data_IF_852378008528
#
_entry.id   IF_852378008528
#
_cell.length_a   1.000
_cell.length_b   1.000
_cell.length_c   1.000
_cell.angle_alpha   90.00
_cell.angle_beta   90.00
_cell.angle_gamma   90.00
#
_symmetry.space_group_name_H-M   'P 1'
#
loop_
_entity.id
_entity.type
_entity.pdbx_description
1 polymer ?
#
# COMPACT_ATOMS: atom_id res chain seq x y z
N UNK A 1 80.86 -32.90 -0.23
CA UNK A 1 79.93 -32.28 1.28
C UNK A 1 80.23 -30.87 0.61
N UNK A 2 78.76 -30.26 0.19
CA UNK A 2 78.62 -29.14 0.46
C UNK A 2 77.61 -28.20 -0.74
N UNK A 3 76.39 -27.71 -0.69
CA UNK A 3 75.70 -26.81 -1.27
C UNK A 3 75.16 -27.56 -2.09
N UNK A 4 73.76 -27.85 -2.22
CA UNK A 4 72.59 -26.99 -2.66
C UNK A 4 71.29 -27.78 -1.61
N UNK A 5 71.31 -26.24 -0.50
CA UNK A 5 70.08 -26.26 0.53
C UNK A 5 69.37 -24.71 0.41
N UNK A 6 69.62 -23.85 -0.63
CA UNK A 6 69.26 -22.69 -1.14
C UNK A 6 67.90 -21.97 -1.83
N UNK A 7 67.67 -23.19 -2.36
CA UNK A 7 66.09 -22.88 -3.03
C UNK A 7 65.10 -23.06 -2.67
N UNK A 8 64.85 -23.74 -1.89
CA UNK A 8 63.59 -23.91 -1.15
C UNK A 8 63.19 -22.68 0.18
N UNK A 9 63.62 -22.23 0.50
CA UNK A 9 63.77 -20.73 1.75
C UNK A 9 63.24 -19.65 0.63
N UNK A 10 63.59 -19.63 -0.43
CA UNK A 10 63.57 -18.38 -1.17
C UNK A 10 61.98 -18.32 -1.83
N UNK A 11 61.37 -19.53 -1.89
CA UNK A 11 59.87 -19.59 -2.76
C UNK A 11 59.24 -19.96 -1.47
N UNK A 12 59.18 -19.80 -0.31
CA UNK A 12 58.32 -19.53 1.17
C UNK A 12 58.91 -18.23 1.43
N UNK A 13 59.72 -17.56 1.57
CA UNK A 13 59.52 -15.88 1.98
C UNK A 13 58.50 -14.81 0.68
N UNK A 14 58.45 -15.31 -0.48
CA UNK A 14 57.57 -15.12 -1.52
C UNK A 14 55.99 -15.06 -1.18
N UNK A 15 55.45 -16.24 -0.80
CA UNK A 15 54.27 -16.62 -0.03
C UNK A 15 53.79 -16.17 1.32
N UNK A 16 54.93 -15.24 2.17
CA UNK A 16 54.44 -15.12 3.20
C UNK A 16 54.95 -13.58 3.31
N UNK A 17 54.74 -12.41 2.37
CA UNK A 17 54.87 -11.31 2.48
C UNK A 17 53.82 -10.52 2.22
N UNK A 18 52.59 -11.15 1.86
CA UNK A 18 51.15 -10.18 1.28
C UNK A 18 50.38 -9.72 2.09
N UNK A 19 50.93 -9.66 3.91
CA UNK A 19 49.80 -9.70 4.91
C UNK A 19 50.25 -8.08 5.46
N UNK A 20 50.62 -7.27 4.65
CA UNK A 20 50.93 -6.10 5.60
C UNK A 20 51.00 -4.87 4.06
N UNK A 21 50.31 -4.91 2.88
CA UNK A 21 49.85 -4.12 2.01
C UNK A 21 48.46 -3.60 2.59
N UNK A 22 48.18 -2.19 2.84
CA UNK A 22 46.87 -1.71 3.31
C UNK A 22 46.14 -1.95 2.09
N UNK A 23 45.03 -2.48 2.39
CA UNK A 23 43.78 -2.32 1.00
C UNK A 23 43.50 -1.42 -0.19
N UNK A 24 44.43 0.00 0.71
CA UNK A 24 44.12 0.88 -0.83
C UNK A 24 45.18 1.21 -1.77
N UNK A 25 46.06 0.20 -1.17
CA UNK A 25 47.73 -0.24 -2.70
C UNK A 25 46.98 -1.23 -3.73
N UNK A 26 46.51 -2.05 -2.88
CA UNK A 26 45.91 -3.29 -3.38
C UNK A 26 44.42 -2.93 -4.30
N UNK A 27 43.77 -1.93 -3.91
CA UNK A 27 42.54 -1.31 -4.53
C UNK A 27 43.15 -0.59 -5.94
N UNK A 28 44.30 -0.01 -5.42
CA UNK A 28 45.01 0.90 -7.16
C UNK A 28 45.24 -0.08 -7.66
N UNK A 29 46.21 -0.77 -7.53
CA UNK A 29 46.76 -2.02 -8.23
C UNK A 29 45.72 -2.20 -9.21
N UNK A 30 44.54 -3.03 -8.56
CA UNK A 30 43.55 -3.57 -9.13
C UNK A 30 42.44 -2.63 -10.05
N UNK A 31 42.37 -1.24 -9.47
CA UNK A 31 41.78 -0.14 -10.28
C UNK A 31 42.91 -0.52 -12.03
N UNK A 32 44.42 -0.40 -11.58
CA UNK A 32 45.35 -0.71 -12.96
C UNK A 32 45.35 -1.56 -13.93
N UNK A 33 45.00 -3.12 -13.27
CA UNK A 33 44.85 -3.74 -14.01
C UNK A 33 43.76 -3.81 -14.46
N UNK A 34 42.24 -3.08 -14.17
CA UNK A 34 40.94 -3.34 -15.12
C UNK A 34 41.19 -2.23 -16.19
N UNK A 35 41.94 -1.14 -15.83
CA UNK A 35 41.87 -0.28 -16.83
C UNK A 35 42.97 -0.68 -18.27
N UNK A 36 43.88 -1.58 -17.57
CA UNK A 36 44.53 -2.54 -19.05
C UNK A 36 44.00 -3.77 -19.40
N UNK A 37 42.77 -4.01 -19.14
CA UNK A 37 42.45 -5.03 -19.34
C UNK A 37 41.40 -5.16 -20.59
N UNK A 38 41.41 -5.50 -21.88
CA UNK A 38 41.16 -5.45 -23.25
C UNK A 38 40.04 -6.19 -23.26
N UNK A 39 39.75 -6.95 -22.02
CA UNK A 39 38.56 -8.12 -22.76
C UNK A 39 37.63 -8.70 -21.09
N UNK A 40 36.28 -8.56 -21.07
CA UNK A 40 35.32 -8.60 -19.77
C UNK A 40 35.66 -9.63 -19.10
N UNK A 41 36.53 -10.90 -19.64
CA UNK A 41 36.69 -11.93 -18.66
C UNK A 41 37.76 -11.54 -17.66
N UNK A 42 38.70 -11.23 -18.10
CA UNK A 42 39.47 -10.29 -17.09
C UNK A 42 39.18 -9.42 -16.04
N UNK A 43 38.58 -8.29 -17.07
CA UNK A 43 37.30 -7.28 -16.15
C UNK A 43 36.83 -8.06 -15.21
N UNK A 44 36.42 -8.71 -15.15
CA UNK A 44 35.01 -9.51 -14.07
C UNK A 44 35.59 -10.17 -13.03
N UNK A 45 37.27 -11.04 -13.40
CA UNK A 45 37.42 -11.36 -12.30
C UNK A 45 38.22 -10.38 -11.49
N UNK A 46 38.71 -9.30 -11.56
CA UNK A 46 39.19 -8.28 -11.17
C UNK A 46 38.59 -7.68 -10.41
N UNK A 47 36.98 -7.02 -10.62
CA UNK A 47 35.86 -6.89 -9.95
C UNK A 47 35.57 -7.45 -8.84
N UNK A 48 35.81 -9.54 -9.25
CA UNK A 48 34.75 -9.83 -8.32
C UNK A 48 36.07 -10.35 -7.06
N UNK A 49 37.54 -10.62 -7.31
CA UNK A 49 38.94 -10.34 -6.53
C UNK A 49 38.55 -8.83 -5.47
N UNK A 50 38.06 -8.06 -6.18
CA UNK A 50 38.13 -6.70 -5.56
C UNK A 50 36.66 -6.55 -4.16
N UNK A 51 35.65 -7.34 -4.80
CA UNK A 51 34.36 -7.64 -4.11
C UNK A 51 34.75 -8.38 -2.88
N UNK A 52 35.19 -9.57 -2.93
CA UNK A 52 35.66 -10.63 -2.05
C UNK A 52 36.57 -10.34 -1.28
N UNK A 53 38.05 -9.02 -1.32
CA UNK A 53 38.66 -8.29 -0.23
C UNK A 53 38.43 -7.62 0.44
N UNK A 54 37.32 -6.75 -0.29
CA UNK A 54 37.28 -5.18 0.53
C UNK A 54 35.83 -4.96 1.13
N UNK A 55 35.74 -4.08 2.14
CA UNK A 55 34.09 -3.66 2.30
C UNK A 55 33.79 -2.51 1.09
N UNK A 56 32.32 -3.06 1.36
CA UNK A 56 31.99 -1.94 0.22
C UNK A 56 31.85 -0.63 -0.19
N UNK A 57 31.98 0.26 0.88
CA UNK A 57 32.09 1.14 1.24
C UNK A 57 33.50 1.98 0.78
N UNK A 58 34.98 0.87 0.99
CA UNK A 58 36.34 1.10 0.16
C UNK A 58 36.35 1.14 -1.43
N UNK A 59 35.00 0.55 -1.98
CA UNK A 59 34.69 -0.20 -3.15
C UNK A 59 34.04 1.05 -3.86
N UNK A 60 33.20 1.98 -3.04
CA UNK A 60 32.18 2.88 -3.96
C UNK A 60 33.32 3.79 -5.04
N UNK A 61 34.24 4.31 -5.15
CA UNK A 61 34.60 5.11 -5.83
C UNK A 61 35.31 4.24 -7.37
N UNK A 62 36.05 3.07 -7.07
CA UNK A 62 36.57 2.21 -8.04
C UNK A 62 35.00 1.92 -9.01
N UNK A 63 34.05 1.62 -8.29
CA UNK A 63 33.10 0.51 -8.87
C UNK A 63 32.21 1.80 -9.55
N UNK A 64 32.31 2.93 -9.20
CA UNK A 64 31.96 3.51 -9.69
C UNK A 64 32.46 3.99 -10.82
N UNK A 65 33.21 3.92 -11.18
CA UNK A 65 34.02 4.05 -12.47
C UNK A 65 34.10 2.99 -13.22
N UNK A 66 33.98 1.30 -12.81
CA UNK A 66 33.26 0.83 -13.65
C UNK A 66 32.05 0.74 -13.96
N UNK A 67 31.08 1.32 -13.31
CA UNK A 67 29.81 1.44 -13.69
C UNK A 67 29.95 2.07 -15.03
N UNK A 68 30.30 3.59 -14.47
CA UNK A 68 30.56 4.37 -15.84
C UNK A 68 31.08 3.46 -17.08
N UNK A 69 32.10 3.08 -17.12
CA UNK A 69 32.02 1.95 -18.48
C UNK A 69 31.35 0.87 -18.45
N UNK A 70 30.79 0.58 -17.92
CA UNK A 70 29.73 -0.47 -18.29
C UNK A 70 28.27 0.21 -18.90
N UNK A 71 28.37 1.10 -18.53
CA UNK A 71 27.47 1.74 -19.01
C UNK A 71 27.99 2.19 -20.58
N UNK A 72 28.60 2.80 -20.72
CA UNK A 72 29.72 3.35 -22.56
C UNK A 72 29.63 1.98 -22.98
N UNK A 73 29.98 1.08 -22.40
CA UNK A 73 30.34 -0.38 -23.32
C UNK A 73 29.27 -1.33 -23.57
N UNK A 74 28.21 -1.13 -23.42
CA UNK A 74 26.85 -1.72 -22.78
C UNK A 74 26.40 -2.18 -24.37
N UNK A 75 26.38 -0.89 -25.32
CA UNK A 75 26.19 -0.93 -27.04
C UNK A 75 27.17 -1.73 -27.62
N UNK A 76 28.64 -2.00 -27.10
CA UNK A 76 29.29 -2.46 -28.23
C UNK A 76 30.05 -3.89 -27.54
N UNK A 77 28.68 -5.24 -27.02
CA UNK A 77 29.54 -6.35 -26.57
C UNK A 77 29.31 -7.44 -27.81
N UNK A 78 30.52 -7.97 -28.72
CA UNK A 78 30.77 -8.56 -29.52
C UNK A 78 30.03 -10.02 -29.60
N UNK A 79 30.46 -10.38 -27.80
CA UNK A 79 29.86 -12.30 -27.74
C UNK A 79 29.14 -12.39 -26.99
N UNK A 80 28.02 -13.25 -26.80
CA UNK A 80 26.92 -13.83 -25.92
C UNK A 80 27.67 -13.94 -24.60
N UNK A 81 29.42 -14.28 -24.85
CA UNK A 81 30.18 -15.11 -23.35
C UNK A 81 30.81 -13.22 -22.57
N UNK A 82 31.00 -12.18 -23.71
CA UNK A 82 31.14 -10.77 -23.05
C UNK A 82 29.78 -10.24 -23.09
N UNK A 83 28.74 -10.69 -22.82
CA UNK A 83 27.63 -10.10 -22.26
C UNK A 83 27.34 -10.58 -21.23
N UNK A 84 27.38 -12.26 -20.41
CA UNK A 84 27.86 -13.04 -19.32
C UNK A 84 28.23 -12.24 -18.70
N UNK A 85 29.71 -11.80 -18.91
CA UNK A 85 30.69 -11.49 -18.07
C UNK A 85 30.46 -9.83 -17.79
N UNK A 86 29.66 -8.91 -18.84
CA UNK A 86 29.34 -7.85 -18.37
C UNK A 86 27.93 -7.62 -16.94
N UNK A 87 27.22 -8.69 -17.45
CA UNK A 87 25.76 -8.75 -16.80
C UNK A 87 26.74 -9.25 -15.31
N UNK A 88 27.61 -10.37 -14.99
CA UNK A 88 28.02 -10.71 -13.81
C UNK A 88 28.79 -9.59 -13.16
N UNK A 89 29.65 -8.83 -13.92
CA UNK A 89 30.27 -7.72 -13.56
C UNK A 89 29.49 -6.75 -13.21
N UNK A 90 28.32 -5.70 -13.59
CA UNK A 90 27.68 -5.28 -13.27
C UNK A 90 26.26 -5.32 -12.06
N UNK A 91 26.13 -7.04 -12.42
CA UNK A 91 25.93 -7.28 -10.56
C UNK A 91 26.44 -7.14 -9.52
N UNK A 92 27.28 -7.69 -9.59
CA UNK A 92 28.58 -7.42 -8.29
C UNK A 92 28.46 -6.37 -8.35
N UNK A 93 28.97 -4.82 -9.27
CA UNK A 93 29.03 -3.87 -9.03
C UNK A 93 28.10 -3.05 -8.36
N UNK A 94 26.62 -3.39 -9.31
CA UNK A 94 25.31 -2.40 -8.60
C UNK A 94 25.23 -2.82 -6.99
N UNK A 95 24.88 -4.24 -6.42
CA UNK A 95 24.89 -4.48 -5.32
C UNK A 95 25.95 -3.89 -4.63
N UNK A 96 27.13 -4.09 -4.93
CA UNK A 96 28.40 -3.62 -3.76
C UNK A 96 28.11 -1.95 -3.64
N UNK A 97 27.95 -1.27 -4.69
CA UNK A 97 27.35 0.09 -4.75
C UNK A 97 26.56 0.31 -3.47
N UNK A 98 25.04 -0.50 -3.92
CA UNK A 98 23.93 -0.15 -3.11
C UNK A 98 24.33 -0.94 -1.58
N UNK A 99 25.21 -1.75 -1.34
CA UNK A 99 25.63 -2.08 0.20
C UNK A 99 26.22 -0.62 0.72
N UNK A 100 27.17 -0.36 0.08
CA UNK A 100 28.01 0.78 0.05
C UNK A 100 27.54 2.11 0.47
N UNK A 101 26.31 2.30 0.11
CA UNK A 101 24.84 3.62 0.10
C UNK A 101 25.57 4.62 -0.57
N UNK A 102 26.29 4.35 -2.10
CA UNK A 102 26.79 5.20 -2.98
C UNK A 102 25.75 5.88 -3.96
N UNK A 103 25.28 7.09 -3.06
CA UNK A 103 24.03 7.85 -3.65
C UNK A 103 24.54 8.14 -5.35
N UNK A 104 25.91 8.26 -5.12
CA UNK A 104 26.16 9.46 -6.74
C UNK A 104 26.15 8.01 -7.46
N UNK A 105 25.95 7.00 -7.55
CA UNK A 105 25.92 5.93 -8.80
C UNK A 105 24.83 5.89 -9.04
N UNK A 106 23.56 6.68 -8.67
CA UNK A 106 22.02 6.24 -8.43
C UNK A 106 21.43 6.70 -10.19
N UNK A 107 22.02 7.92 -10.58
CA UNK A 107 21.80 8.43 -12.16
C UNK A 107 22.13 7.83 -12.91
N UNK A 108 23.66 6.59 -12.88
CA UNK A 108 24.23 6.18 -13.82
C UNK A 108 23.41 4.37 -13.94
N UNK A 109 23.83 3.99 -12.61
CA UNK A 109 22.81 2.75 -12.41
C UNK A 109 21.00 2.94 -13.28
N UNK A 110 20.42 4.20 -12.90
CA UNK A 110 19.05 4.12 -13.74
C UNK A 110 19.41 3.97 -15.38
N UNK A 111 20.76 4.68 -15.89
CA UNK A 111 20.17 4.19 -17.23
C UNK A 111 20.91 3.00 -17.48
N UNK A 112 21.87 1.93 -16.69
CA UNK A 112 22.16 0.57 -16.93
C UNK A 112 20.82 0.01 -17.38
N UNK A 113 19.80 0.10 -15.65
CA UNK A 113 18.58 -0.49 -15.67
C UNK A 113 17.72 -0.97 -17.32
N UNK A 114 17.27 0.57 -18.24
CA UNK A 114 16.63 -0.14 -19.45
C UNK A 114 17.37 -1.43 -20.27
N UNK A 115 19.05 -1.24 -20.05
CA UNK A 115 19.38 -1.81 -20.93
C UNK A 115 19.93 -3.03 -20.59
N UNK A 116 19.96 -3.67 -19.49
CA UNK A 116 20.24 -4.70 -18.52
C UNK A 116 19.37 -5.80 -18.76
N UNK A 117 20.43 -7.12 -19.85
CA UNK A 117 19.64 -8.05 -20.10
C UNK A 117 19.74 -9.44 -19.28
N UNK A 118 19.77 -9.00 -18.26
CA UNK A 118 19.03 -9.96 -17.47
C UNK A 118 17.88 -9.57 -16.11
N UNK A 119 16.39 -10.10 -16.10
CA UNK A 119 15.83 -9.84 -15.03
C UNK A 119 16.49 -9.47 -13.79
N UNK A 120 17.56 -10.32 -13.54
CA UNK A 120 18.42 -10.66 -12.50
C UNK A 120 19.01 -9.19 -11.99
N UNK A 121 19.90 -8.74 -13.06
CA UNK A 121 19.98 -7.38 -13.09
C UNK A 121 19.64 -6.67 -12.41
N UNK A 122 18.50 -6.33 -13.10
CA UNK A 122 17.38 -5.46 -13.11
C UNK A 122 17.12 -5.35 -11.55
N UNK A 123 16.41 -6.31 -10.98
CA UNK A 123 16.03 -6.84 -9.72
C UNK A 123 17.15 -6.07 -8.65
N UNK A 124 18.47 -6.59 -9.03
CA UNK A 124 19.71 -6.32 -7.92
C UNK A 124 19.76 -4.50 -7.67
N UNK A 125 19.27 -3.61 -9.47
CA UNK A 125 19.43 -2.16 -9.31
C UNK A 125 18.39 -1.48 -8.56
N UNK A 126 17.26 -2.49 -8.38
CA UNK A 126 16.01 -2.24 -7.68
C UNK A 126 16.05 -2.29 -6.66
N UNK A 127 16.73 -3.45 -5.61
CA UNK A 127 17.01 -3.01 -4.92
C UNK A 127 18.78 -2.37 -4.16
N UNK A 128 19.32 -1.87 -5.01
CA UNK A 128 20.30 -0.93 -4.55
C UNK A 128 19.92 0.31 -4.63
N UNK A 129 18.97 0.50 -5.50
CA UNK A 129 18.75 1.97 -5.49
C UNK A 129 18.03 2.26 -3.84
N UNK A 130 16.88 0.99 -3.42
CA UNK A 130 17.13 1.23 -1.68
C UNK A 130 17.66 1.44 -0.93
N UNK A 131 18.66 0.81 -0.72
CA UNK A 131 19.64 0.94 -0.15
C UNK A 131 20.82 1.84 -0.50
N UNK A 132 20.85 2.78 -1.01
CA UNK A 132 21.58 4.33 -1.44
C UNK A 132 20.02 5.27 -0.98
N UNK A 133 19.23 4.52 -0.54
CA UNK A 133 17.69 5.38 -0.13
C UNK A 133 17.63 6.74 -1.12
N UNK A 134 17.55 6.51 -2.53
CA UNK A 134 17.78 6.29 -3.90
C UNK A 134 16.39 7.51 -4.05
N UNK A 135 15.45 8.59 -2.88
CA UNK A 135 14.40 8.57 -3.33
C UNK A 135 13.97 9.53 -4.19
N UNK A 136 14.95 10.15 -5.27
CA UNK A 136 14.31 10.35 -6.11
C UNK A 136 13.70 9.58 -7.60
N UNK A 137 14.07 8.46 -7.18
CA UNK A 137 13.91 7.28 -7.88
C UNK A 137 12.51 6.73 -7.49
N UNK A 138 11.75 7.23 -6.64
CA UNK A 138 11.00 6.31 -5.87
C UNK A 138 9.51 6.40 -6.75
N UNK A 139 9.04 7.37 -7.61
CA UNK A 139 8.02 7.32 -8.49
C UNK A 139 8.36 6.32 -10.03
N UNK A 140 9.68 6.59 -10.35
CA UNK A 140 10.10 5.41 -11.09
C UNK A 140 10.03 3.99 -10.67
N UNK A 141 10.43 3.40 -9.56
CA UNK A 141 10.06 2.04 -9.27
C UNK A 141 8.62 1.92 -8.43
N UNK A 142 8.09 2.78 -8.37
CA UNK A 142 6.56 2.73 -8.05
C UNK A 142 5.97 2.47 -9.66
N UNK A 143 6.18 3.39 -10.79
CA UNK A 143 5.78 3.02 -12.06
C UNK A 143 6.05 1.78 -12.53
N UNK A 144 6.83 0.95 -12.19
CA UNK A 144 7.68 -0.28 -12.32
C UNK A 144 6.91 -1.29 -11.84
N UNK A 145 5.96 -1.00 -10.68
CA UNK A 145 5.70 -2.04 -10.16
C UNK A 145 4.06 -1.74 -10.31
N UNK A 146 4.04 -0.94 -10.59
CA UNK A 146 1.99 -0.42 -11.37
C UNK A 146 1.76 -1.15 -12.21
N UNK A 147 3.17 -1.29 -13.12
CA UNK A 147 3.36 -2.15 -14.88
C UNK A 147 3.06 -3.38 -14.10
N UNK A 148 4.10 -3.72 -13.49
CA UNK A 148 4.16 -5.11 -12.99
C UNK A 148 3.09 -5.88 -12.50
N UNK A 149 1.86 -4.81 -11.86
CA UNK A 149 0.75 -5.40 -11.15
C UNK A 149 -0.15 -5.61 -12.03
N UNK A 150 -0.16 -5.09 -13.65
CA UNK A 150 -1.39 -5.04 -14.74
C UNK A 150 -0.85 -6.28 -15.23
N UNK A 151 0.47 -6.59 -15.26
CA UNK A 151 0.76 -7.18 -16.51
C UNK A 151 0.75 -8.77 -16.00
N UNK A 152 -0.57 -9.78 -16.49
CA UNK A 152 -0.81 -11.29 -15.98
C UNK A 152 -0.43 -12.34 -17.00
N UNK A 153 1.15 -11.92 -17.55
CA UNK A 153 1.82 -12.44 -18.38
C UNK A 153 2.31 -13.86 -18.28
N UNK A 154 2.82 -14.33 -19.30
CA UNK A 154 3.06 -15.54 -19.84
C UNK A 154 4.74 -15.59 -18.67
N UNK A 155 5.58 -14.64 -18.50
CA UNK A 155 6.79 -14.81 -17.64
C UNK A 155 6.68 -14.53 -16.51
N UNK A 156 5.56 -15.48 -15.50
CA UNK A 156 5.24 -14.87 -14.37
C UNK A 156 6.54 -15.19 -13.39
N UNK A 157 7.56 -15.88 -13.60
CA UNK A 157 8.68 -16.00 -12.61
C UNK A 157 9.65 -14.54 -12.36
N UNK A 158 9.76 -14.35 -13.92
CA UNK A 158 10.78 -13.21 -13.99
C UNK A 158 9.96 -11.98 -13.58
N UNK A 159 8.95 -11.86 -13.89
CA UNK A 159 7.76 -10.78 -13.58
C UNK A 159 7.89 -10.08 -11.46
N UNK A 160 7.44 -11.32 -11.09
CA UNK A 160 7.79 -11.74 -9.58
C UNK A 160 9.00 -11.90 -8.97
N UNK A 161 10.28 -11.70 -9.86
CA UNK A 161 11.23 -11.38 -9.55
C UNK A 161 11.48 -9.72 -9.32
N UNK A 162 11.21 -9.33 -10.66
CA UNK A 162 10.84 -7.66 -10.66
C UNK A 162 10.19 -7.33 -9.33
N UNK A 163 8.85 -7.45 -9.39
CA UNK A 163 8.69 -7.45 -8.54
C UNK A 163 9.19 -7.20 -7.00
N UNK A 164 9.63 -8.28 -6.89
CA UNK A 164 10.05 -8.40 -4.99
C UNK A 164 11.44 -7.59 -5.08
N UNK A 165 12.08 -7.43 -6.29
CA UNK A 165 13.29 -6.02 -5.99
C UNK A 165 12.75 -4.60 -6.03
N UNK A 166 11.50 -4.40 -6.71
CA UNK A 166 11.10 -3.15 -6.74
C UNK A 166 10.19 -2.89 -5.07
N UNK A 167 9.68 -4.02 -4.82
CA UNK A 167 8.92 -3.66 -3.09
C UNK A 167 9.86 -3.81 -2.14
N UNK A 168 11.51 -4.38 -2.28
CA UNK A 168 12.13 -4.47 -1.27
C UNK A 168 12.21 -2.70 -1.21
N UNK A 169 12.81 -2.30 -2.28
CA UNK A 169 12.85 -0.56 -2.71
C UNK A 169 12.30 0.19 -2.12
N UNK A 170 10.84 -0.39 -2.25
CA UNK A 170 9.96 0.98 -1.91
C UNK A 170 9.70 0.48 -0.48
N UNK A 171 9.83 -0.74 0.48
CA UNK A 171 9.78 -0.81 1.31
C UNK A 171 10.80 0.60 2.31
N UNK A 172 11.77 0.28 1.50
CA UNK A 172 13.08 1.16 1.89
C UNK A 172 13.13 2.25 1.94
N UNK A 173 12.74 3.16 1.04
CA UNK A 173 12.50 4.04 0.74
C UNK A 173 11.18 5.02 1.32
N UNK A 174 10.12 4.39 1.76
CA UNK A 174 8.70 4.61 2.60
C UNK A 174 8.21 5.63 2.36
N UNK A 175 8.13 5.70 1.26
CA UNK A 175 6.72 7.28 0.32
C UNK A 175 5.87 6.56 0.69
N UNK A 176 4.90 7.47 0.82
CA UNK A 176 3.66 7.34 0.74
C UNK A 176 3.09 7.13 -0.78
N UNK A 177 3.57 7.61 -1.56
CA UNK A 177 3.10 7.26 -3.11
C UNK A 177 3.21 5.88 -3.41
N UNK A 178 3.84 5.43 -2.94
CA UNK A 178 4.61 3.54 -2.87
C UNK A 178 3.07 2.75 -2.09
N UNK A 179 2.16 3.25 -1.43
CA UNK A 179 1.26 2.71 -1.18
C UNK A 179 0.00 1.52 -2.34
N UNK A 180 0.05 2.72 -3.10
CA UNK A 180 -0.92 2.01 -3.69
C UNK A 180 -0.44 1.02 -4.77
N UNK A 181 1.21 0.79 -5.32
CA UNK A 181 1.53 0.13 -5.94
C UNK A 181 1.78 -1.67 -4.74
N UNK A 182 1.99 -1.38 -3.66
CA UNK A 182 2.20 -2.19 -2.60
C UNK A 182 0.90 -2.77 -2.47
N UNK A 183 0.23 -2.08 -2.56
CA UNK A 183 -1.66 -2.80 -2.17
C UNK A 183 -2.04 -3.56 -2.92
N UNK A 184 -1.71 -3.10 -4.57
CA UNK A 184 -1.87 -3.97 -5.61
C UNK A 184 -1.07 -4.89 -5.51
N UNK A 185 0.07 -5.27 -4.79
CA UNK A 185 0.65 -6.34 -5.27
C UNK A 185 0.58 -7.14 -4.17
N UNK A 186 0.44 -6.62 -2.91
CA UNK A 186 -0.48 -7.54 -1.77
C UNK A 186 -1.34 -8.40 -2.11
N UNK A 187 -2.59 -7.50 -2.86
CA UNK A 187 -3.86 -8.15 -3.28
C UNK A 187 -3.84 -8.37 -4.41
N UNK A 188 -3.04 -8.77 -5.59
CA UNK A 188 -2.97 -9.65 -7.03
C UNK A 188 -2.41 -10.58 -7.44
N UNK A 189 -2.21 -11.07 -9.01
CA UNK A 189 -2.15 -12.48 -9.05
C UNK A 189 -1.04 -12.05 -8.50
N UNK A 190 0.13 -12.21 -8.09
CA UNK A 190 1.60 -12.97 -7.42
C UNK A 190 1.28 -14.14 -6.69
N UNK A 191 2.60 -14.38 -6.58
CA UNK A 191 2.92 -16.30 -5.54
C UNK A 191 2.31 -15.09 -4.04
N UNK A 192 2.09 -16.07 -3.04
CA UNK A 192 2.48 -16.04 -1.91
C UNK A 192 3.16 -15.33 -1.11
N UNK A 193 4.40 -15.39 -1.80
CA UNK A 193 5.80 -14.88 -1.36
C UNK A 193 6.04 -13.67 -1.64
N UNK A 194 5.36 -12.93 -2.43
CA UNK A 194 5.57 -12.00 -3.22
C UNK A 194 4.64 -11.02 -2.45
N UNK A 195 3.32 -11.50 -2.52
CA UNK A 195 2.15 -11.06 -1.70
C UNK A 195 2.57 -10.59 -0.23
N UNK A 196 2.72 -11.59 0.35
CA UNK A 196 3.51 -11.62 1.61
C UNK A 196 4.70 -10.45 2.04
N UNK A 197 5.49 -10.10 1.26
CA UNK A 197 6.51 -9.30 1.27
C UNK A 197 5.96 -7.93 0.78
N UNK A 198 5.00 -7.67 0.12
CA UNK A 198 4.22 -6.57 -0.34
C UNK A 198 3.25 -5.97 0.87
N UNK A 199 2.38 -7.37 1.78
CA UNK A 199 1.96 -6.87 2.96
C UNK A 199 2.96 -6.49 3.77
N UNK A 200 4.26 -6.99 4.19
CA UNK A 200 5.14 -6.73 5.18
C UNK A 200 5.48 -5.14 5.35
N UNK A 201 5.91 -4.87 3.81
CA UNK A 201 5.84 -3.79 2.68
C UNK A 201 5.20 -2.42 3.76
N UNK A 202 3.72 -2.37 3.09
CA UNK A 202 2.36 -1.84 3.48
C UNK A 202 2.56 -1.70 5.15
N UNK A 203 3.01 -2.41 5.59
CA UNK A 203 3.01 -2.57 7.62
C UNK A 203 4.25 -1.35 7.56
N UNK A 204 5.41 -1.69 7.17
CA UNK A 204 6.26 -1.32 7.54
C UNK A 204 6.09 0.66 7.33
N UNK A 205 5.45 0.83 5.87
CA UNK A 205 5.53 1.76 5.24
C UNK A 205 4.37 2.53 6.45
N UNK A 206 3.23 2.08 6.46
CA UNK A 206 2.19 2.45 8.02
C UNK A 206 3.65 3.04 8.96
N UNK A 207 3.94 2.39 10.04
CA UNK A 207 4.86 2.42 10.74
C UNK A 207 5.97 3.73 10.13
N UNK A 208 6.48 3.77 9.39
CA UNK A 208 7.35 5.11 9.02
C UNK A 208 6.51 6.23 8.48
N UNK A 209 5.68 6.30 8.14
CA UNK A 209 4.69 7.25 7.85
C UNK A 209 3.25 7.95 8.56
N UNK A 210 3.08 6.75 9.55
CA UNK A 210 1.38 7.09 10.19
C UNK A 210 0.39 7.39 9.54
N UNK A 211 -0.18 8.00 10.25
CA UNK A 211 -1.91 8.47 9.53
C UNK A 211 -1.07 9.11 7.77
N UNK A 212 0.20 9.63 7.10
CA UNK A 212 0.22 10.63 5.61
C UNK A 212 -0.10 8.73 5.00
N UNK A 213 -0.69 7.76 5.41
CA UNK A 213 -1.08 6.51 4.56
C UNK A 213 -2.44 7.37 3.96
N UNK A 214 -3.71 7.89 4.72
CA UNK A 214 -4.71 7.98 5.06
C UNK A 214 -5.42 8.62 3.72
N UNK A 215 -4.38 9.55 2.78
CA UNK A 215 -4.82 10.22 1.59
C UNK A 215 -4.70 9.29 0.46
N UNK A 216 -3.64 8.09 0.77
CA UNK A 216 -3.36 7.53 -0.57
C UNK A 216 -4.76 5.90 -0.23
N UNK A 217 -5.01 5.58 0.81
CA UNK A 217 -6.14 4.98 1.09
C UNK A 217 -7.88 5.52 0.39
N UNK A 218 -7.60 7.03 0.38
CA UNK A 218 -8.70 7.77 -0.06
C UNK A 218 -8.86 7.66 -1.73
N UNK A 219 -7.72 7.99 -1.79
CA UNK A 219 -6.95 7.78 -3.44
C UNK A 219 -8.15 6.45 -4.21
N UNK A 220 -7.44 5.51 -3.22
CA UNK A 220 -7.86 3.97 -4.02
C UNK A 220 -9.15 3.77 -3.97
N UNK A 221 -9.98 4.50 -2.90
CA UNK A 221 -12.02 4.61 -2.63
C UNK A 221 -12.64 5.39 -3.92
N UNK A 222 -12.08 6.32 -4.35
CA UNK A 222 -12.25 7.11 -4.87
C UNK A 222 -12.23 6.68 -6.91
N UNK A 223 -10.89 6.60 -6.84
CA UNK A 223 -10.82 5.80 -8.44
C UNK A 223 -11.71 5.19 -8.49
N UNK A 224 -12.29 5.24 -10.08
CA UNK A 224 -13.02 4.35 -10.74
C UNK A 224 -12.64 2.97 -11.46
N UNK A 225 -11.35 2.97 -11.88
CA UNK A 225 -10.54 1.82 -12.26
C UNK A 225 -10.09 0.67 -10.95
N UNK A 226 -10.20 1.29 -9.97
CA UNK A 226 -10.48 -0.10 -8.72
C UNK A 226 -11.75 -0.69 -7.93
N UNK A 227 -11.47 -1.84 -8.43
CA UNK A 227 -12.66 -2.77 -7.98
C UNK A 227 -13.59 -2.74 -6.97
N UNK A 228 -14.76 -2.85 -6.43
CA UNK A 228 -15.10 -2.48 -5.40
C UNK A 228 -15.11 -3.94 -4.60
N UNK A 229 -14.40 -4.95 -4.67
CA UNK A 229 -13.53 -5.44 -4.20
C UNK A 229 -11.99 -4.89 -3.35
N UNK A 230 -11.29 -4.30 -4.02
CA UNK A 230 -10.22 -3.77 -3.69
C UNK A 230 -11.08 -2.67 -2.64
N UNK A 231 -11.49 -2.09 -3.27
CA UNK A 231 -12.19 -0.85 -2.11
C UNK A 231 -12.52 -1.11 -0.74
N UNK A 232 -13.16 -2.89 -0.66
CA UNK A 232 -13.46 -3.27 0.12
C UNK A 232 -12.39 -3.92 1.85
N UNK A 233 -11.13 -4.50 0.32
CA UNK A 233 -10.03 -4.63 1.15
C UNK A 233 -8.95 -3.74 1.72
N UNK A 234 -9.15 -2.23 0.91
CA UNK A 234 -8.78 -1.15 1.27
C UNK A 234 -9.11 -0.68 2.51
N UNK A 235 -10.71 -0.80 2.97
CA UNK A 235 -11.59 -0.56 3.88
C UNK A 235 -11.22 -0.98 5.50
N UNK A 236 -11.15 -2.31 5.26
CA UNK A 236 -10.72 -3.21 6.34
C UNK A 236 -8.99 -3.36 6.58
N UNK A 237 -7.75 -3.07 5.40
CA UNK A 237 -6.85 -2.64 6.33
C UNK A 237 -6.65 -1.50 6.83
N UNK A 238 -7.20 -0.27 6.37
CA UNK A 238 -7.58 0.95 7.39
C UNK A 238 -8.36 0.49 8.65
N UNK A 239 -8.85 -0.01 9.10
CA UNK A 239 -9.29 -1.16 10.45
C UNK A 239 -8.48 -1.31 10.94
N UNK A 240 -7.27 -1.96 10.52
CA UNK A 240 -6.54 -2.93 11.08
C UNK A 240 -5.67 -1.92 11.40
N UNK A 241 -5.00 -0.81 11.34
CA UNK A 241 -4.04 0.14 10.95
C UNK A 241 -5.01 1.50 12.58
N UNK A 242 -3.76 1.51 12.99
CA UNK A 242 -3.92 2.87 13.83
C UNK A 242 -4.56 4.08 14.05
N UNK A 243 -5.25 4.38 12.81
CA UNK A 243 -5.36 5.58 12.19
C UNK A 243 -6.74 6.82 13.12
N UNK A 244 -6.35 7.81 13.13
CA UNK A 244 -7.04 8.75 13.91
C UNK A 244 -8.43 8.26 13.22
N UNK A 245 -9.84 8.18 14.30
CA UNK A 245 -10.99 7.72 14.39
C UNK A 245 -11.70 8.77 13.18
N UNK A 246 -11.36 10.17 12.71
CA UNK A 246 -11.62 11.14 11.19
C UNK A 246 -11.05 10.96 10.04
N UNK A 247 -10.19 9.54 10.33
CA UNK A 247 -9.66 8.94 8.78
C UNK A 247 -10.52 7.87 8.75
N UNK A 248 -10.57 7.39 9.56
CA UNK A 248 -11.13 6.06 9.37
C UNK A 248 -12.88 6.35 8.50
N UNK A 249 -13.23 7.34 9.43
CA UNK A 249 -14.55 7.77 9.55
C UNK A 249 -14.79 8.29 7.99
N UNK A 250 -13.36 8.97 7.07
CA UNK A 250 -13.81 9.59 5.63
C UNK A 250 -13.58 8.54 5.16
N UNK A 251 -12.58 7.77 5.06
CA UNK A 251 -12.21 6.47 4.41
C UNK A 251 -13.53 5.62 4.31
N UNK A 252 -14.50 5.33 5.86
CA UNK A 252 -15.53 4.73 5.38
C UNK A 252 -16.55 5.63 4.88
N UNK A 253 -16.76 6.84 4.89
CA UNK A 253 -17.91 7.18 3.68
C UNK A 253 -17.50 7.41 2.67
N UNK A 254 -16.22 7.62 2.39
CA UNK A 254 -15.83 7.39 0.63
C UNK A 254 -16.01 5.82 0.01
N UNK A 255 -16.13 5.22 1.17
CA UNK A 255 -16.15 3.46 0.38
C UNK A 255 -17.91 3.39 0.72
N UNK A 256 -18.56 3.71 1.35
CA UNK A 256 -19.97 3.77 1.64
C UNK A 256 -20.92 4.36 -0.21
N UNK A 257 -20.29 5.96 -0.14
CA UNK A 257 -20.39 6.39 -1.55
C UNK A 257 -20.24 5.25 -2.54
N UNK A 258 -19.31 4.59 -2.63
CA UNK A 258 -18.75 3.61 -4.00
C UNK A 258 -20.02 2.24 -4.18
N UNK A 259 -20.29 2.10 -2.54
CA UNK A 259 -21.24 1.12 -2.77
C UNK A 259 -22.47 1.61 -2.95
N UNK A 260 -22.94 2.82 -3.00
CA UNK A 260 -24.20 3.47 -3.40
C UNK A 260 -24.36 3.44 -4.93
N UNK A 261 -25.29 3.08 -5.45
CA UNK A 261 -26.14 3.41 -7.12
C UNK A 261 -26.70 1.60 -8.01
N UNK A 262 -26.67 1.81 -9.24
CA UNK A 262 -27.72 1.25 -9.56
C UNK A 262 -27.49 -0.20 -9.89
N UNK A 263 -27.74 -1.08 -9.52
CA UNK A 263 -27.95 -2.60 -9.52
C UNK A 263 -27.84 -3.22 -11.23
N UNK A 264 -26.66 -3.60 -11.62
CA UNK A 264 -27.10 -4.30 -12.95
C UNK A 264 -26.47 -5.92 -12.45
N UNK A 265 -26.13 -6.54 -11.68
CA UNK A 265 -26.32 -8.07 -11.41
C UNK A 265 -26.13 -8.61 -10.02
N UNK A 266 -26.77 -9.72 -9.84
CA UNK A 266 -26.78 -9.78 -8.73
C UNK A 266 -25.56 -10.05 -7.65
N UNK A 267 -24.76 -10.21 -8.48
CA UNK A 267 -23.66 -11.01 -7.55
C UNK A 267 -23.14 -9.73 -7.18
N UNK A 268 -23.37 -8.44 -7.78
CA UNK A 268 -22.33 -7.44 -7.39
C UNK A 268 -23.48 -6.56 -6.14
N UNK A 269 -24.75 -6.78 -6.03
CA UNK A 269 -25.72 -6.64 -5.00
C UNK A 269 -24.93 -7.03 -3.55
N UNK A 270 -24.44 -8.39 -3.17
CA UNK A 270 -24.02 -8.53 -2.38
C UNK A 270 -22.64 -7.80 -1.56
N UNK A 271 -22.03 -8.01 -2.51
CA UNK A 271 -20.36 -6.65 -2.28
C UNK A 271 -21.13 -5.61 -1.98
N UNK A 272 -21.62 -4.99 -2.84
CA UNK A 272 -22.31 -3.35 -2.46
C UNK A 272 -22.56 -3.81 -0.88
N UNK A 273 -23.75 -4.59 -0.25
CA UNK A 273 -24.00 -5.00 0.56
C UNK A 273 -23.06 -4.55 2.07
N UNK A 274 -22.06 -5.43 2.12
CA UNK A 274 -21.13 -5.97 2.73
C UNK A 274 -20.28 -4.76 2.46
N UNK A 275 -19.84 -4.19 1.57
CA UNK A 275 -19.18 -2.60 1.63
C UNK A 275 -19.75 -1.77 2.32
N UNK A 276 -21.21 -1.73 2.01
CA UNK A 276 -21.98 -0.47 2.81
C UNK A 276 -21.94 -0.93 4.34
N UNK A 277 -22.39 -1.96 5.21
CA UNK A 277 -22.52 -2.39 6.22
C UNK A 277 -21.23 -2.05 6.89
N UNK A 278 -19.97 -2.30 6.31
CA UNK A 278 -18.54 -2.24 6.67
C UNK A 278 -18.23 -0.91 7.11
N UNK A 279 -18.66 0.00 6.20
CA UNK A 279 -18.57 1.64 6.25
C UNK A 279 -19.55 2.06 7.41
N UNK A 280 -20.76 1.71 7.33
CA UNK A 280 -21.70 2.04 8.32
C UNK A 280 -20.97 1.53 9.83
N UNK A 281 -20.67 0.57 9.85
CA UNK A 281 -19.95 0.02 11.25
C UNK A 281 -18.95 0.75 11.61
N UNK A 282 -17.77 1.10 10.31
CA UNK A 282 -16.97 2.08 10.56
C UNK A 282 -17.24 3.38 11.28
N UNK A 283 -17.85 3.81 10.29
CA UNK A 283 -19.01 5.34 10.88
C UNK A 283 -19.52 5.24 12.35
N UNK A 284 -19.78 4.47 12.78
CA UNK A 284 -20.68 4.07 14.43
C UNK A 284 -19.26 4.02 15.27
N UNK A 285 -18.19 2.97 15.00
CA UNK A 285 -17.68 2.41 16.07
C UNK A 285 -16.87 4.12 16.01
N UNK A 286 -16.02 4.63 14.97
CA UNK A 286 -15.10 5.76 14.88
C UNK A 286 -16.15 6.87 15.32
N UNK A 287 -17.31 6.91 15.15
CA UNK A 287 -17.89 8.09 15.79
C UNK A 287 -17.83 9.30 15.01
N UNK A 288 -18.19 8.98 13.78
CA UNK A 288 -18.07 9.86 12.42
C UNK A 288 -18.95 11.08 12.76
N UNK A 289 -18.95 12.31 13.26
CA UNK A 289 -19.86 13.87 13.55
C UNK A 289 -19.67 14.22 11.92
N UNK A 290 -18.96 14.15 10.66
CA UNK A 290 -18.67 14.62 9.86
C UNK A 290 -20.24 14.77 8.96
N UNK A 291 -20.35 16.62 8.49
CA UNK A 291 -21.52 16.61 7.86
C UNK A 291 -21.94 15.65 6.60
N UNK A 292 -20.50 15.75 5.97
CA UNK A 292 -20.21 15.77 4.65
C UNK A 292 -20.64 13.83 4.15
N UNK A 293 -20.96 13.27 5.54
CA UNK A 293 -21.42 12.40 5.75
C UNK A 293 -23.10 11.81 5.34
N UNK A 294 -23.78 12.67 5.88
CA UNK A 294 -25.28 12.80 5.93
C UNK A 294 -25.74 12.32 4.44
N UNK A 295 -25.33 13.28 3.27
CA UNK A 295 -26.08 12.78 2.08
C UNK A 295 -25.80 11.25 1.64
N UNK A 296 -24.54 10.35 2.23
CA UNK A 296 -24.61 9.18 1.82
C UNK A 296 -25.36 8.26 2.72
N UNK A 297 -25.34 8.82 4.18
CA UNK A 297 -26.42 8.27 5.19
C UNK A 297 -27.95 8.33 5.08
N UNK A 298 -27.87 9.29 4.42
CA UNK A 298 -30.03 9.41 3.74
C UNK A 298 -29.77 8.34 3.09
N UNK A 299 -29.38 8.11 1.61
CA UNK A 299 -29.20 7.48 0.52
C UNK A 299 -29.28 5.82 1.40
N UNK A 300 -28.66 5.69 2.11
CA UNK A 300 -28.67 4.43 2.60
C UNK A 300 -29.53 4.09 3.35
N UNK A 301 -30.21 4.89 4.23
CA UNK A 301 -31.79 5.03 5.04
C UNK A 301 -33.05 4.56 3.45
N UNK A 302 -33.03 5.51 2.50
CA UNK A 302 -33.09 4.96 1.13
C UNK A 302 -33.43 3.68 0.69
N UNK A 303 -31.60 3.52 0.29
CA UNK A 303 -31.31 2.71 -0.20
C UNK A 303 -32.02 0.86 -0.01
N UNK A 304 -31.79 0.08 -1.12
CA UNK A 304 -32.98 -1.03 -0.61
C UNK A 304 -32.32 -2.41 -0.63
N UNK A 305 -30.54 -2.36 -0.34
CA UNK A 305 -30.18 -3.81 0.35
C UNK A 305 -30.84 -4.35 1.25
N UNK A 306 -31.75 -4.18 2.04
CA UNK A 306 -31.98 -4.46 3.55
C UNK A 306 -32.14 -3.99 4.49
N UNK A 307 -33.13 -4.59 5.35
CA UNK A 307 -33.93 -3.65 6.61
C UNK A 307 -32.55 -3.46 7.46
N UNK A 308 -31.76 -4.25 7.60
CA UNK A 308 -30.33 -4.05 8.20
C UNK A 308 -29.30 -2.86 8.34
N UNK A 309 -28.94 -3.27 6.40
CA UNK A 309 -28.58 -1.34 6.48
C UNK A 309 -28.97 -0.19 6.46
N UNK A 310 -30.54 -0.26 6.74
CA UNK A 310 -31.06 1.14 6.77
C UNK A 310 -30.98 0.92 8.65
N UNK A 311 -31.30 0.07 9.22
CA UNK A 311 -30.75 0.09 10.56
C UNK A 311 -29.49 0.61 10.88
N UNK A 312 -28.54 0.19 10.17
CA UNK A 312 -26.86 0.58 10.42
C UNK A 312 -27.02 2.24 10.13
N UNK A 313 -27.67 2.39 8.34
CA UNK A 313 -27.81 3.92 8.46
C UNK A 313 -28.13 5.07 9.14
N UNK A 314 -29.42 4.40 10.15
CA UNK A 314 -30.10 5.33 10.90
C UNK A 314 -29.20 5.12 12.13
N UNK A 315 -28.61 4.39 13.05
CA UNK A 315 -27.22 3.96 13.55
C UNK A 315 -26.24 5.08 13.58
N UNK A 316 -25.91 5.95 12.16
CA UNK A 316 -24.93 6.28 12.00
C UNK A 316 -25.25 7.35 11.74
N UNK A 317 -26.49 7.96 11.91
CA UNK A 317 -27.36 9.32 11.59
C UNK A 317 -27.47 9.60 13.26
N UNK A 318 -27.50 9.19 14.11
CA UNK A 318 -27.86 8.77 15.06
C UNK A 318 -26.43 9.42 16.19
N UNK A 319 -25.37 8.65 15.58
CA UNK A 319 -23.62 9.05 15.88
C UNK A 319 -23.40 10.49 15.44
N UNK A 320 -23.56 10.78 14.47
CA UNK A 320 -23.71 11.49 13.96
C UNK A 320 -23.85 12.94 14.15
N UNK A 321 -25.30 13.13 14.63
CA UNK A 321 -25.96 13.91 15.28
C UNK A 321 -25.81 15.56 15.00
N UNK A 322 -25.51 15.88 13.99
CA UNK A 322 -25.55 16.98 12.83
C UNK A 322 -27.19 17.75 13.00
N UNK A 323 -27.31 18.66 12.60
CA UNK A 323 -28.35 19.30 12.34
C UNK A 323 -28.98 18.30 10.71
N UNK A 324 -28.32 18.62 10.14
CA UNK A 324 -29.08 17.75 8.49
C UNK A 324 -29.16 16.23 9.27
N UNK A 325 -28.74 15.42 9.99
CA UNK A 325 -28.55 14.23 10.63
C UNK A 325 -29.93 14.16 11.15
N UNK A 326 -30.38 14.74 12.00
CA UNK A 326 -31.52 14.79 12.81
C UNK A 326 -32.63 15.43 11.98
N UNK A 327 -32.17 16.36 11.24
CA UNK A 327 -33.48 16.41 9.56
C UNK A 327 -33.73 15.20 9.05
N UNK A 328 -32.75 14.32 8.66
CA UNK A 328 -33.08 13.16 7.93
C UNK A 328 -33.86 11.98 8.44
N UNK A 329 -33.50 11.74 9.95
CA UNK A 329 -34.35 11.18 10.72
C UNK A 329 -35.69 11.45 11.36
N UNK A 330 -35.77 13.14 11.50
CA UNK A 330 -37.34 13.45 11.39
C UNK A 330 -37.98 13.03 10.08
N UNK A 331 -37.52 13.05 9.14
CA UNK A 331 -38.25 12.90 8.10
C UNK A 331 -38.42 11.29 7.88
N UNK A 332 -37.55 10.91 8.17
CA UNK A 332 -37.57 9.21 8.11
C UNK A 332 -38.94 8.73 9.07
N UNK A 333 -39.22 9.32 10.39
CA UNK A 333 -40.59 9.45 11.04
C UNK A 333 -41.65 9.95 10.51
N UNK A 334 -41.46 11.28 10.01
CA UNK A 334 -42.67 11.45 9.22
C UNK A 334 -43.52 10.42 7.76
N UNK A 335 -41.92 9.84 7.17
CA UNK A 335 -42.63 8.85 5.92
C UNK A 335 -43.26 7.75 7.02
N UNK A 336 -42.37 6.96 7.70
CA UNK A 336 -43.00 6.32 8.47
C UNK A 336 -44.35 5.99 9.23
N UNK A 337 -44.76 7.29 9.57
CA UNK A 337 -45.69 7.88 10.32
C UNK A 337 -47.04 8.22 8.78
N UNK A 338 -46.95 8.68 7.74
CA UNK A 338 -47.49 8.77 6.64
C UNK A 338 -48.21 7.47 6.08
N UNK A 339 -46.78 6.16 6.39
CA UNK A 339 -47.68 4.88 5.59
C UNK A 339 -48.10 4.04 7.04
N UNK A 340 -48.47 4.37 8.23
CA UNK A 340 -48.88 4.32 9.64
C UNK A 340 -50.37 4.80 8.98
N UNK A 341 -50.86 6.20 8.90
CA UNK A 341 -52.15 6.42 7.96
C UNK A 341 -52.57 6.29 7.03
N UNK A 342 -51.83 5.92 6.03
CA UNK A 342 -52.06 5.38 4.78
C UNK A 342 -52.52 3.35 4.93
N UNK A 343 -52.30 2.55 5.89
CA UNK A 343 -52.53 1.49 6.23
C UNK A 343 -51.32 0.68 5.45
N UNK A 344 -50.31 1.37 5.11
CA UNK A 344 -49.27 0.67 4.28
C UNK A 344 -48.34 0.03 5.21
N UNK A 345 -48.08 0.82 6.81
CA UNK A 345 -47.18 -0.05 7.56
C UNK A 345 -47.07 -1.43 7.99
N UNK A 346 -46.02 -1.90 7.54
CA UNK A 346 -45.61 -3.17 7.75
C UNK A 346 -44.62 -3.79 9.07
N UNK A 347 -45.29 -3.71 9.77
CA UNK A 347 -45.46 -4.50 11.59
C UNK A 347 -43.95 -5.33 11.50
N UNK A 348 -43.72 -5.57 10.57
CA UNK A 348 -42.25 -6.91 10.59
C UNK A 348 -41.38 -6.36 9.92
N UNK A 349 -41.40 -5.17 9.34
CA UNK A 349 -40.15 -4.26 8.79
C UNK A 349 -40.18 -2.84 9.37
N UNK A 350 -40.90 -2.24 9.56
CA UNK A 350 -41.01 -0.61 10.12
C UNK A 350 -41.29 -0.42 11.69
N UNK A 351 -41.46 -1.23 12.20
CA UNK A 351 -41.34 -1.11 13.65
C UNK A 351 -40.26 -1.68 14.15
N UNK A 352 -38.95 -1.97 13.85
CA UNK A 352 -37.99 -2.29 14.09
C UNK A 352 -36.97 -0.78 13.63
N UNK A 353 -37.12 -0.67 12.52
CA UNK A 353 -36.57 0.27 12.10
C UNK A 353 -37.18 2.05 12.82
N UNK A 354 -38.57 1.88 13.03
CA UNK A 354 -38.69 2.81 13.77
C UNK A 354 -38.34 3.44 14.99
N UNK A 355 -38.04 1.82 15.81
CA UNK A 355 -37.36 1.68 16.90
C UNK A 355 -35.93 2.40 17.43
N UNK A 356 -35.27 1.63 15.88
CA UNK A 356 -33.89 2.04 15.63
C UNK A 356 -34.11 3.41 15.89
N UNK A 357 -34.74 4.49 14.85
CA UNK A 357 -35.08 5.35 14.68
C UNK A 357 -35.39 6.89 15.84
N UNK A 358 -36.24 6.09 16.72
CA UNK A 358 -36.33 6.73 18.53
C UNK A 358 -35.42 6.38 18.77
N UNK A 359 -34.51 5.69 19.04
CA UNK A 359 -33.42 5.33 19.50
C UNK A 359 -32.33 6.81 18.90
N UNK A 360 -31.83 6.57 17.50
CA UNK A 360 -31.18 7.26 16.57
C UNK A 360 -31.14 9.20 17.13
N UNK A 361 -32.60 9.40 17.58
CA UNK A 361 -33.18 10.58 17.78
C UNK A 361 -33.01 11.26 18.98
N UNK A 362 -33.10 10.22 19.98
CA UNK A 362 -32.18 10.04 21.22
C UNK A 362 -30.83 10.72 21.71
N UNK A 363 -30.52 9.89 20.75
CA UNK A 363 -28.53 10.02 20.92
C UNK A 363 -28.36 11.27 19.96
N UNK A 364 -28.86 11.34 19.07
CA UNK A 364 -28.67 13.08 18.46
C UNK A 364 -29.02 14.19 18.78
N UNK A 365 -30.16 13.99 19.50
CA UNK A 365 -30.81 15.73 20.27
C UNK A 365 -31.11 16.50 19.05
N UNK A 366 -31.45 17.44 20.03
CA UNK A 366 -31.94 18.73 19.29
C UNK A 366 -33.31 18.86 19.22
N UNK A 367 -33.95 20.13 19.43
CA UNK A 367 -35.44 20.44 18.59
C UNK A 367 -36.34 20.05 17.72
N UNK A 368 -35.56 19.56 16.48
CA UNK A 368 -36.17 18.91 16.21
C UNK A 368 -36.57 17.41 16.02
N UNK A 369 -35.35 17.04 16.96
CA UNK A 369 -35.29 14.97 17.36
C UNK A 369 -36.91 15.33 18.81
N UNK A 370 -36.72 16.45 19.49
CA UNK A 370 -37.95 16.42 20.47
C UNK A 370 -39.49 16.66 19.66
N UNK A 371 -39.75 17.16 18.77
CA UNK A 371 -40.78 16.91 17.84
C UNK A 371 -40.96 15.70 16.76
N UNK A 372 -40.25 15.29 16.69
CA UNK A 372 -39.90 14.06 15.79
C UNK A 372 -40.42 12.77 16.83
N UNK A 373 -39.84 13.20 18.08
CA UNK A 373 -40.60 11.89 19.13
C UNK A 373 -41.96 12.35 19.76
N UNK A 374 -41.95 13.76 19.82
CA UNK A 374 -43.34 13.88 20.34
C UNK A 374 -43.92 13.48 19.15
N UNK A 375 -44.33 13.61 18.41
CA UNK A 375 -45.16 12.80 16.90
C UNK A 375 -45.63 11.47 16.93
N UNK A 376 -44.55 10.59 17.27
CA UNK A 376 -44.62 9.27 17.40
C UNK A 376 -45.59 9.30 18.79
N UNK A 377 -45.19 9.47 20.30
CA UNK A 377 -46.00 9.18 21.17
C UNK A 377 -47.90 10.28 21.21
N UNK A 378 -47.89 11.23 20.17
CA UNK A 378 -49.03 11.14 19.82
C UNK A 378 -50.07 10.63 19.37
N UNK A 379 -49.07 9.13 18.17
CA UNK A 379 -49.94 8.38 17.56
C UNK A 379 -50.73 7.42 18.18
N UNK A 380 -51.86 6.97 17.98
CA UNK A 380 -52.46 5.92 18.61
C UNK A 380 -52.27 4.57 17.92
N UNK A 381 -51.67 4.61 16.75
CA UNK A 381 -51.52 3.16 15.92
C UNK A 381 -50.58 2.47 16.56
N UNK A 382 -49.58 3.17 17.04
CA UNK A 382 -48.34 2.50 17.14
C UNK A 382 -48.30 1.60 18.40
N UNK A 383 -47.70 0.65 19.11
CA UNK A 383 -47.17 -0.06 19.96
C UNK A 383 -46.96 0.53 21.29
N UNK A 384 -47.47 -0.20 22.46
CA UNK A 384 -47.06 0.75 23.73
C UNK A 384 -45.89 0.83 23.84
N UNK A 385 -44.67 -0.51 23.24
CA UNK A 385 -43.70 -0.33 23.57
C UNK A 385 -42.79 0.84 23.08
N UNK A 386 -43.39 0.80 21.23
CA UNK A 386 -42.76 2.23 20.38
C UNK A 386 -42.86 3.28 21.48
N UNK A 387 -44.33 3.60 22.07
CA UNK A 387 -44.48 5.22 22.73
C UNK A 387 -43.49 5.10 24.02
N UNK A 388 -42.92 4.04 24.76
CA UNK A 388 -42.50 3.92 25.73
C UNK A 388 -41.42 4.39 25.61
N UNK A 389 -40.39 4.06 24.33
CA UNK A 389 -39.07 4.02 24.21
C UNK A 389 -38.92 5.60 23.78
N UNK A 390 -39.99 6.15 23.02
CA UNK A 390 -40.01 7.59 22.39
C UNK A 390 -40.28 8.34 23.56
N UNK A 391 -41.10 8.23 24.85
CA UNK A 391 -41.03 9.01 25.81
C UNK A 391 -39.83 8.73 26.83
N UNK A 392 -38.64 7.82 26.66
CA UNK A 392 -37.76 7.47 27.40
C UNK A 392 -36.77 8.36 26.52
N UNK A 393 -36.74 8.42 25.22
CA UNK A 393 -35.74 9.06 24.93
C UNK A 393 -36.17 10.64 24.88
N UNK A 394 -37.53 10.73 24.86
CA UNK A 394 -37.83 12.17 24.93
C UNK A 394 -36.93 13.03 26.25
N UNK A 395 -37.51 12.20 27.06
CA UNK A 395 -36.89 12.67 28.32
C UNK A 395 -35.54 12.63 28.49
N UNK A 396 -34.58 12.13 27.82
CA UNK A 396 -33.01 11.79 28.37
C UNK A 396 -32.27 13.06 27.18
N UNK A 397 -33.27 14.07 26.52
CA UNK A 397 -32.82 15.46 25.91
C UNK A 397 -33.46 16.12 26.32
N UNK A 398 -34.56 16.35 27.09
CA UNK A 398 -34.50 17.50 27.70
C UNK A 398 -33.91 17.84 29.20
#
# INVERSE_FOLDING_TARGET
MKKIKCSVFLMIILAFSFSLFSAENDLEFNRKLYTLSDNWAARYEIVKECYGASQPEVLNEFFYEVLVDLQTDAKNLPTVTDQQFWDNTARIVCESLGKGKFLEAADVMWKIYPIAPSNELKTIILMAFGDMNAVNFNDHIVHILETLNMETGKDKQNAEMLAGGAIYALDILGQAESYRALFYAANGWYSNAVKKQADAALENLYKKIGSSVTEQINLLMVDPSVTLLMKQTALKRALELDLPASDIASIARNALAQSQGTVGVSADKNLRYQVSTLALTAMIDFKDTSVESVPYLEEAVKDTYGLDERIYAVRALGVNGSPEAVRVLSDLVNSINEKAFQQLFRRDVEEDLLYETITALGQAGGEDAQKALSSIIAIDFYSAGIKRAAEEQLKNIM
#
